data_IF_350761913425
#
_entry.id   IF_350761913425
#
_cell.length_a   1.000
_cell.length_b   1.000
_cell.length_c   1.000
_cell.angle_alpha   90.00
_cell.angle_beta   90.00
_cell.angle_gamma   90.00
#
_symmetry.space_group_name_H-M   'P 1'
#
loop_
_entity.id
_entity.type
_entity.pdbx_description
1 polymer ?
#
# COMPACT_ATOMS: atom_id res chain seq x y z
N UNK A 1 21.62 -58.46 -85.56
CA UNK A 1 20.17 -57.83 -85.27
C UNK A 1 20.22 -58.71 -83.80
N UNK A 2 21.23 -58.69 -83.16
CA UNK A 2 21.55 -59.14 -81.71
C UNK A 2 21.92 -58.61 -81.18
N UNK A 3 23.04 -57.36 -81.82
CA UNK A 3 23.56 -56.61 -80.76
C UNK A 3 23.11 -55.02 -80.93
N UNK A 4 22.05 -54.69 -81.81
CA UNK A 4 21.03 -53.61 -81.54
C UNK A 4 20.10 -53.60 -80.38
N UNK A 5 19.61 -55.16 -80.30
CA UNK A 5 19.02 -55.45 -79.33
C UNK A 5 19.18 -55.40 -77.63
N UNK A 6 20.27 -55.73 -77.69
CA UNK A 6 21.34 -55.51 -76.52
C UNK A 6 21.43 -54.46 -75.94
N UNK A 7 21.90 -53.46 -76.89
CA UNK A 7 22.06 -51.96 -76.84
C UNK A 7 21.10 -51.02 -76.32
N UNK A 8 19.38 -51.46 -76.92
CA UNK A 8 18.67 -50.72 -76.33
C UNK A 8 18.13 -51.43 -75.22
N UNK A 9 17.94 -52.73 -74.79
CA UNK A 9 18.22 -53.13 -73.43
C UNK A 9 18.63 -52.47 -72.41
N UNK A 10 19.91 -51.84 -72.79
CA UNK A 10 20.87 -50.92 -71.47
C UNK A 10 20.44 -49.91 -71.78
N UNK A 11 20.32 -49.44 -72.40
CA UNK A 11 19.62 -47.82 -72.50
C UNK A 11 18.13 -47.73 -71.79
N UNK A 12 17.79 -48.62 -71.66
CA UNK A 12 16.21 -49.27 -71.13
C UNK A 12 16.56 -49.35 -69.74
N UNK A 13 17.34 -50.13 -69.35
CA UNK A 13 17.65 -49.85 -68.25
C UNK A 13 18.17 -49.01 -67.53
N UNK A 14 19.20 -48.40 -67.86
CA UNK A 14 19.83 -46.98 -67.51
C UNK A 14 18.83 -45.91 -67.20
N UNK A 15 17.90 -45.65 -67.78
CA UNK A 15 16.81 -44.64 -67.97
C UNK A 15 16.01 -45.38 -66.31
N UNK A 16 15.30 -46.45 -66.40
CA UNK A 16 15.08 -47.08 -65.59
C UNK A 16 15.53 -46.67 -63.70
N UNK A 17 16.63 -46.70 -64.31
CA UNK A 17 17.37 -46.50 -63.03
C UNK A 17 17.66 -45.07 -62.74
N UNK A 18 17.67 -44.11 -63.64
CA UNK A 18 17.73 -42.80 -63.31
C UNK A 18 16.57 -42.04 -62.85
N UNK A 19 15.32 -42.43 -63.59
CA UNK A 19 13.99 -42.45 -62.39
C UNK A 19 13.60 -43.04 -60.97
N UNK A 20 14.55 -44.55 -61.10
CA UNK A 20 14.28 -44.89 -59.82
C UNK A 20 14.86 -44.29 -58.67
N UNK A 21 16.56 -43.46 -59.59
CA UNK A 21 17.13 -42.89 -57.97
C UNK A 21 16.59 -41.41 -57.96
N UNK A 22 15.82 -40.50 -58.57
CA UNK A 22 14.99 -39.46 -58.89
C UNK A 22 13.62 -39.45 -57.77
N UNK A 23 12.68 -40.15 -57.47
CA UNK A 23 12.09 -40.45 -56.75
C UNK A 23 12.10 -41.08 -55.48
N UNK A 24 13.77 -41.32 -55.02
CA UNK A 24 14.40 -41.34 -53.47
C UNK A 24 14.43 -40.74 -52.73
N UNK A 25 14.81 -39.42 -53.55
CA UNK A 25 15.84 -38.72 -53.14
C UNK A 25 14.43 -37.55 -52.61
N UNK A 26 13.49 -37.16 -53.43
CA UNK A 26 12.42 -36.79 -53.16
C UNK A 26 11.79 -36.99 -51.78
N UNK A 27 11.82 -37.74 -51.56
CA UNK A 27 10.71 -38.93 -50.22
C UNK A 27 11.46 -38.45 -49.03
N UNK A 28 13.07 -38.49 -49.18
CA UNK A 28 14.17 -38.23 -48.07
C UNK A 28 13.79 -36.97 -47.43
N UNK A 29 13.89 -35.63 -48.66
CA UNK A 29 13.35 -34.51 -48.59
C UNK A 29 12.25 -34.10 -47.89
N UNK A 30 10.99 -34.76 -47.81
CA UNK A 30 10.16 -34.32 -47.39
C UNK A 30 9.33 -34.62 -45.86
N UNK A 31 10.86 -36.15 -45.73
CA UNK A 31 10.89 -36.52 -44.10
C UNK A 31 11.97 -35.31 -43.48
N UNK A 32 12.50 -34.66 -43.78
CA UNK A 32 13.49 -33.43 -43.18
C UNK A 32 12.58 -32.36 -43.09
N UNK A 33 12.12 -32.10 -44.14
CA UNK A 33 10.76 -30.96 -43.86
C UNK A 33 9.73 -30.95 -43.10
N UNK A 34 9.30 -32.48 -42.68
CA UNK A 34 8.72 -32.91 -41.71
C UNK A 34 8.89 -32.29 -40.45
N UNK A 35 10.42 -32.82 -40.31
CA UNK A 35 11.02 -32.83 -39.15
C UNK A 35 11.17 -31.42 -38.49
N UNK A 36 11.62 -30.55 -39.22
CA UNK A 36 11.98 -28.97 -39.58
C UNK A 36 10.45 -28.73 -39.30
N UNK A 37 9.24 -28.36 -39.59
CA UNK A 37 8.16 -27.95 -39.41
C UNK A 37 7.55 -28.76 -37.89
N UNK A 38 7.94 -29.72 -37.04
CA UNK A 38 7.85 -30.12 -36.17
C UNK A 38 8.44 -29.47 -34.79
N UNK A 39 9.64 -29.12 -35.32
CA UNK A 39 10.41 -28.48 -34.55
C UNK A 39 10.40 -26.96 -34.62
N UNK A 40 10.08 -26.71 -35.54
CA UNK A 40 9.68 -25.11 -35.31
C UNK A 40 8.15 -24.86 -34.85
N UNK A 41 6.70 -26.14 -35.00
CA UNK A 41 6.02 -25.49 -34.04
C UNK A 41 6.31 -25.82 -32.27
N UNK A 42 7.25 -26.49 -32.03
CA UNK A 42 7.19 -26.52 -30.98
C UNK A 42 7.78 -25.50 -29.95
N UNK A 43 8.78 -24.94 -31.04
CA UNK A 43 9.86 -23.88 -30.54
C UNK A 43 8.82 -22.57 -30.56
N UNK A 44 7.84 -22.23 -31.38
CA UNK A 44 6.56 -21.52 -31.05
C UNK A 44 5.85 -21.87 -30.27
N UNK A 45 5.29 -22.53 -29.81
CA UNK A 45 4.58 -23.10 -28.49
C UNK A 45 5.30 -22.63 -27.27
N UNK A 46 6.62 -23.18 -26.93
CA UNK A 46 7.64 -23.16 -26.14
C UNK A 46 7.96 -21.47 -25.71
N UNK A 47 7.72 -20.81 -26.87
CA UNK A 47 8.03 -19.29 -27.48
C UNK A 47 6.70 -18.59 -26.37
N UNK A 48 5.35 -18.91 -26.72
CA UNK A 48 4.22 -18.64 -26.52
C UNK A 48 3.99 -19.09 -24.92
N UNK A 49 4.08 -20.25 -24.48
CA UNK A 49 4.12 -19.99 -22.92
C UNK A 49 5.34 -19.46 -22.46
N UNK A 50 6.33 -19.48 -22.37
CA UNK A 50 7.36 -18.30 -21.82
C UNK A 50 7.24 -16.81 -22.16
N UNK A 51 6.25 -16.41 -22.71
CA UNK A 51 6.00 -15.07 -22.68
C UNK A 51 5.24 -14.56 -22.54
N UNK A 52 4.01 -16.05 -21.99
CA UNK A 52 2.88 -15.86 -21.24
C UNK A 52 3.17 -15.81 -19.54
N UNK A 53 4.34 -16.70 -19.30
CA UNK A 53 4.62 -16.81 -17.84
C UNK A 53 5.59 -15.21 -17.33
N UNK A 54 6.20 -15.13 -18.82
CA UNK A 54 7.00 -13.75 -18.04
C UNK A 54 5.71 -12.49 -18.24
N UNK A 55 5.01 -12.60 -18.79
CA UNK A 55 3.75 -11.31 -19.11
C UNK A 55 2.79 -11.31 -17.63
N UNK A 56 2.65 -12.23 -17.23
CA UNK A 56 1.78 -12.81 -15.83
C UNK A 56 3.07 -12.27 -14.57
N UNK A 57 3.90 -12.74 -14.94
CA UNK A 57 5.30 -12.64 -13.60
C UNK A 57 5.44 -10.81 -13.47
N UNK A 58 5.57 -9.95 -14.74
CA UNK A 58 5.81 -8.83 -14.59
C UNK A 58 4.21 -8.11 -14.02
N UNK A 59 3.23 -8.44 -14.73
CA UNK A 59 1.94 -7.82 -14.23
C UNK A 59 1.36 -7.99 -12.23
N UNK A 60 1.72 -9.38 -11.88
CA UNK A 60 1.94 -9.37 -10.62
C UNK A 60 3.01 -8.51 -9.83
N UNK A 61 4.02 -8.79 -10.05
CA UNK A 61 4.97 -7.50 -9.73
C UNK A 61 4.54 -6.25 -9.80
N UNK A 62 4.40 -5.80 -10.71
CA UNK A 62 3.20 -4.09 -10.85
C UNK A 62 2.21 -4.03 -9.81
N UNK A 63 1.52 -4.90 -10.06
CA UNK A 63 0.02 -4.50 -9.27
C UNK A 63 0.28 -4.90 -7.29
N UNK A 64 1.42 -5.89 -7.42
CA UNK A 64 1.85 -5.84 -5.74
C UNK A 64 2.77 -4.42 -5.68
N UNK A 65 3.44 -3.74 -6.42
CA UNK A 65 3.90 -2.38 -5.94
C UNK A 65 3.18 -1.53 -5.98
N UNK A 66 1.97 -1.29 -6.59
CA UNK A 66 0.88 -0.27 -6.83
C UNK A 66 0.09 -0.54 -5.37
N UNK A 67 -0.42 -2.03 -4.97
CA UNK A 67 -0.77 -2.45 -3.75
C UNK A 67 -0.14 -2.13 -2.45
N UNK A 68 1.54 -1.94 -2.71
CA UNK A 68 2.08 -1.56 -1.18
C UNK A 68 1.98 -0.34 -0.94
N UNK A 69 2.98 0.95 -2.58
CA UNK A 69 2.22 2.40 -2.26
C UNK A 69 1.00 2.51 -1.74
N UNK A 70 -0.13 2.21 -2.65
CA UNK A 70 -1.66 2.49 -1.83
C UNK A 70 -1.63 2.26 -0.37
N UNK A 71 -1.28 1.39 0.09
CA UNK A 71 -0.93 1.07 1.55
C UNK A 71 -0.09 1.91 2.44
N UNK A 72 1.13 2.04 2.05
CA UNK A 72 1.61 3.47 2.29
C UNK A 72 1.05 4.28 2.43
N UNK A 73 0.71 4.67 1.49
CA UNK A 73 -0.67 6.01 1.24
C UNK A 73 -1.74 6.40 2.01
N UNK A 74 -2.60 5.34 2.48
CA UNK A 74 -3.25 4.81 3.22
C UNK A 74 -2.96 5.17 5.16
N UNK A 75 -1.68 4.70 5.19
CA UNK A 75 -0.76 4.39 6.62
C UNK A 75 -0.41 5.57 6.81
N UNK A 76 -0.18 6.72 5.87
CA UNK A 76 0.44 7.73 5.99
C UNK A 76 -0.45 9.11 6.79
N UNK A 77 -0.43 9.26 7.79
CA UNK A 77 -1.47 10.47 8.86
C UNK A 77 -1.69 11.50 8.29
N UNK A 78 -2.99 11.96 8.26
CA UNK A 78 -3.46 12.58 7.61
C UNK A 78 -3.83 13.79 8.41
N UNK A 79 -2.90 14.00 9.05
CA UNK A 79 -3.56 15.42 10.16
C UNK A 79 -4.24 16.56 9.66
N UNK A 80 -5.64 16.38 9.76
CA UNK A 80 -6.27 17.94 9.65
C UNK A 80 -6.67 18.99 10.58
N UNK A 81 -6.71 18.56 11.97
CA UNK A 81 -6.50 19.26 13.08
C UNK A 81 -5.35 19.24 14.07
N UNK A 82 -4.81 20.57 13.98
CA UNK A 82 -3.70 21.72 14.83
C UNK A 82 -4.30 22.05 16.12
N UNK A 83 -3.79 22.18 17.19
CA UNK A 83 -3.97 22.98 18.62
C UNK A 83 -2.74 22.93 19.20
N UNK A 84 -2.47 24.52 19.01
CA UNK A 84 -1.68 24.47 20.54
C UNK A 84 -1.89 24.99 21.97
N UNK A 85 -1.71 24.14 22.83
CA UNK A 85 -2.11 24.32 24.26
C UNK A 85 -1.13 25.20 24.95
N UNK A 86 -1.61 26.58 25.23
CA UNK A 86 -0.81 27.52 25.91
C UNK A 86 -1.20 27.29 27.73
N UNK A 87 -0.31 27.97 27.92
CA UNK A 87 -0.65 28.25 29.53
C UNK A 87 -1.73 30.33 29.49
N UNK A 88 -1.39 30.43 30.54
CA UNK A 88 -2.40 31.81 30.76
C UNK A 88 -1.19 32.69 30.47
N UNK A 89 0.70 32.71 30.41
CA UNK A 89 1.69 33.64 29.85
C UNK A 89 1.54 33.32 27.98
N UNK A 90 0.96 32.24 27.67
CA UNK A 90 0.59 31.65 26.06
C UNK A 90 2.02 31.35 26.30
N UNK A 91 2.60 30.69 26.94
CA UNK A 91 3.72 29.78 26.71
C UNK A 91 3.42 28.39 26.36
N UNK A 92 3.42 28.02 25.05
CA UNK A 92 3.54 26.55 24.55
C UNK A 92 3.75 25.51 25.47
N UNK A 93 2.89 24.77 25.70
CA UNK A 93 2.83 23.68 26.78
C UNK A 93 2.78 21.97 26.25
N UNK A 94 1.91 22.05 25.17
CA UNK A 94 1.01 20.59 24.67
C UNK A 94 0.95 21.67 22.91
N UNK A 95 1.09 20.17 21.80
CA UNK A 95 1.29 20.53 20.36
C UNK A 95 0.13 19.04 20.63
N UNK A 96 -1.28 19.62 20.06
CA UNK A 96 -2.24 18.05 19.40
C UNK A 96 -2.67 18.45 17.82
N UNK A 97 -2.33 17.27 17.39
CA UNK A 97 -2.61 16.83 16.17
C UNK A 97 -4.07 15.77 16.38
N UNK A 98 -4.79 15.80 14.80
CA UNK A 98 -5.78 14.59 14.93
C UNK A 98 -5.65 14.56 13.59
N UNK A 99 -5.62 13.03 13.36
CA UNK A 99 -6.17 12.44 12.39
C UNK A 99 -7.72 11.94 12.01
N UNK A 100 -8.73 12.33 11.18
CA UNK A 100 -9.97 12.15 11.44
C UNK A 100 -9.62 10.99 10.76
N UNK A 101 -9.24 10.23 9.85
CA UNK A 101 -8.98 8.69 9.01
C UNK A 101 -8.78 7.72 9.85
N UNK A 102 -7.68 8.09 10.92
CA UNK A 102 -7.44 6.97 11.56
C UNK A 102 -8.05 7.27 13.00
N UNK A 103 -8.58 8.13 13.32
CA UNK A 103 -9.59 8.58 14.51
C UNK A 103 -8.30 8.64 15.51
N UNK A 104 -7.09 9.17 15.16
CA UNK A 104 -5.76 9.14 15.87
C UNK A 104 -5.86 10.80 16.41
N UNK A 105 -6.04 11.00 17.77
CA UNK A 105 -5.21 12.39 18.13
C UNK A 105 -3.95 11.71 18.82
N UNK A 106 -3.15 12.70 18.54
CA UNK A 106 -1.75 13.01 19.34
C UNK A 106 -1.17 14.01 19.94
N UNK A 107 -1.35 13.70 21.45
CA UNK A 107 -0.75 14.73 21.99
C UNK A 107 1.01 14.86 22.27
N UNK A 108 1.67 16.03 21.52
CA UNK A 108 3.35 16.14 22.27
C UNK A 108 3.53 17.07 23.26
N UNK A 109 3.67 16.56 24.24
CA UNK A 109 4.52 17.17 25.64
C UNK A 109 5.64 18.69 24.93
N UNK A 110 5.36 19.59 25.00
CA UNK A 110 6.46 20.72 23.87
C UNK A 110 7.09 21.59 25.58
N UNK A 111 5.80 22.15 26.41
CA UNK A 111 6.59 22.46 27.59
C UNK A 111 6.96 21.80 28.65
N UNK A 112 7.67 22.63 29.50
CA UNK A 112 8.63 21.52 30.93
C UNK A 112 7.71 21.11 31.87
N UNK A 113 6.47 21.31 31.89
CA UNK A 113 5.61 21.26 32.67
C UNK A 113 5.37 19.68 33.24
N UNK A 114 5.69 19.10 34.53
CA UNK A 114 5.32 18.07 34.89
C UNK A 114 4.40 17.90 36.29
N UNK A 115 3.64 16.85 35.89
CA UNK A 115 2.38 16.44 36.65
C UNK A 115 2.99 15.96 38.15
N UNK A 116 2.54 16.20 39.65
CA UNK A 116 2.53 15.43 40.39
C UNK A 116 2.42 13.94 40.65
N UNK A 117 3.07 12.77 41.48
CA UNK A 117 2.62 11.90 41.33
C UNK A 117 0.95 11.16 41.59
N UNK A 118 0.32 12.07 42.31
CA UNK A 118 -0.68 11.77 42.60
C UNK A 118 -1.66 12.70 41.83
N UNK A 119 -1.45 13.30 40.66
CA UNK A 119 -2.20 14.08 39.24
C UNK A 119 -2.31 13.44 38.30
N UNK A 120 -2.82 13.67 37.63
CA UNK A 120 -2.85 13.49 36.02
C UNK A 120 -3.89 14.56 35.37
N UNK A 121 -3.38 14.44 34.34
CA UNK A 121 -3.64 15.63 33.12
C UNK A 121 -4.87 15.10 32.74
N UNK A 122 -5.71 15.94 32.00
CA UNK A 122 -7.25 15.51 31.42
C UNK A 122 -7.52 16.40 30.41
N UNK A 123 -8.09 15.67 29.59
CA UNK A 123 -7.85 16.58 28.23
C UNK A 123 -9.36 16.74 27.84
N UNK A 124 -9.88 17.81 28.01
CA UNK A 124 -11.28 18.35 27.37
C UNK A 124 -11.36 18.69 25.88
N UNK A 125 -12.29 18.62 25.69
CA UNK A 125 -13.33 19.22 24.76
C UNK A 125 -14.09 19.95 24.83
N UNK A 126 -14.09 21.61 24.71
CA UNK A 126 -14.97 22.93 25.13
C UNK A 126 -15.47 23.25 23.94
N UNK A 127 -17.05 22.35 23.70
CA UNK A 127 -18.19 22.63 22.73
C UNK A 127 -18.56 23.95 22.90
N UNK A 128 -19.35 24.69 21.83
CA UNK A 128 -19.97 26.40 21.91
C UNK A 128 -21.05 26.16 23.06
N UNK A 129 -21.69 24.99 23.18
CA UNK A 129 -23.04 24.99 23.80
C UNK A 129 -22.69 23.52 24.53
N UNK A 130 -22.84 23.60 25.73
CA UNK A 130 -23.62 22.28 26.30
C UNK A 130 -22.01 22.50 27.52
N UNK A 131 -21.58 21.09 28.63
CA UNK A 131 -20.49 21.15 29.32
C UNK A 131 -19.07 20.41 28.58
N UNK A 132 -18.17 21.03 29.37
CA UNK A 132 -16.85 20.21 28.62
C UNK A 132 -16.89 18.30 28.39
N UNK A 133 -16.23 17.96 27.59
CA UNK A 133 -16.50 16.48 27.79
C UNK A 133 -14.80 15.87 27.47
N UNK A 134 -14.93 15.11 28.26
CA UNK A 134 -13.46 14.35 28.43
C UNK A 134 -13.06 13.32 27.10
N UNK A 135 -11.82 13.83 27.00
CA UNK A 135 -11.17 13.00 25.82
C UNK A 135 -10.46 11.92 25.95
N UNK A 136 -9.95 12.36 27.18
CA UNK A 136 -9.01 11.27 27.91
C UNK A 136 -8.08 11.83 28.95
N UNK A 137 -7.89 10.61 29.58
CA UNK A 137 -6.61 11.17 31.13
C UNK A 137 -5.31 10.86 30.04
N UNK A 138 -4.83 11.70 30.50
CA UNK A 138 -3.27 11.53 29.58
C UNK A 138 -1.95 11.13 31.14
N UNK A 139 -1.47 10.05 29.94
CA UNK A 139 -0.28 9.59 31.01
C UNK A 139 1.15 10.48 30.90
N UNK A 140 2.45 10.36 31.72
CA UNK A 140 3.59 11.40 31.48
C UNK A 140 4.14 10.84 30.34
N UNK A 141 4.16 10.19 29.62
CA UNK A 141 4.71 10.09 28.17
C UNK A 141 4.83 11.61 27.67
N UNK A 142 5.94 11.49 26.84
CA UNK A 142 6.39 12.95 25.83
C UNK A 142 5.18 12.77 24.65
N UNK A 143 5.06 11.75 24.31
CA UNK A 143 4.18 11.32 23.22
C UNK A 143 3.28 10.64 23.51
N UNK A 144 1.74 11.13 23.63
CA UNK A 144 0.37 10.27 23.62
C UNK A 144 -0.21 10.20 22.48
N UNK A 145 -0.77 8.75 22.59
CA UNK A 145 -2.13 9.14 21.46
C UNK A 145 -3.20 8.32 21.77
N UNK A 146 -4.25 9.24 21.66
CA UNK A 146 -5.64 8.46 21.81
C UNK A 146 -6.83 8.32 20.82
N UNK A 147 -7.74 7.84 20.93
CA UNK A 147 -8.53 7.59 19.75
C UNK A 147 -9.91 8.47 20.57
N UNK A 148 -10.04 9.14 19.23
CA UNK A 148 -11.28 10.08 19.41
C UNK A 148 -12.10 10.09 17.74
N UNK A 149 -13.25 10.30 17.84
CA UNK A 149 -14.52 9.87 16.81
C UNK A 149 -13.91 11.89 16.14
N UNK A 150 -14.24 11.58 14.99
CA UNK A 150 -14.50 13.05 14.40
C UNK A 150 -15.16 13.97 14.86
N UNK A 151 -16.48 13.50 14.79
CA UNK A 151 -17.48 14.49 15.61
C UNK A 151 -17.58 14.71 16.81
N UNK A 152 -16.59 14.38 17.24
CA UNK A 152 -16.00 14.52 18.56
C UNK A 152 -14.91 15.92 19.14
N UNK A 153 -14.21 15.87 18.15
CA UNK A 153 -13.28 16.50 17.32
C UNK A 153 -13.18 17.97 16.71
N UNK A 154 -14.51 17.30 15.67
CA UNK A 154 -14.94 18.38 15.26
C UNK A 154 -15.79 19.60 15.17
N UNK A 155 -16.62 19.63 16.02
CA UNK A 155 -17.39 20.92 16.83
C UNK A 155 -16.35 21.12 17.78
N UNK A 156 -15.69 21.41 18.00
CA UNK A 156 -15.16 21.65 19.67
C UNK A 156 -14.27 22.92 19.01
N UNK A 157 -14.83 23.94 19.34
CA UNK A 157 -13.87 25.36 18.52
C UNK A 157 -11.99 25.25 19.67
N UNK A 158 -12.52 24.61 20.60
CA UNK A 158 -11.25 24.25 22.11
C UNK A 158 -10.86 23.65 23.10
N UNK A 159 -9.95 23.23 22.62
CA UNK A 159 -8.93 22.06 23.87
C UNK A 159 -8.49 22.57 24.92
N UNK A 160 -8.94 22.01 26.16
CA UNK A 160 -8.20 22.43 27.60
C UNK A 160 -7.93 20.90 28.00
N UNK A 161 -6.63 21.19 28.86
CA UNK A 161 -6.08 20.33 29.74
C UNK A 161 -6.45 21.40 31.47
N UNK A 162 -7.05 20.12 32.27
CA UNK A 162 -7.13 20.10 33.29
C UNK A 162 -5.97 19.59 34.23
N UNK A 163 -6.01 20.02 35.45
CA UNK A 163 -4.71 19.07 36.57
C UNK A 163 -5.86 18.33 37.13
N UNK A 164 -6.16 16.78 37.42
CA UNK A 164 -7.73 16.40 37.87
C UNK A 164 -6.27 15.61 38.81
N UNK A 165 -6.97 14.99 40.26
CA UNK A 165 -6.63 13.99 40.87
C UNK A 165 -6.17 12.93 40.18
N UNK A 166 -5.32 12.06 40.53
CA UNK A 166 -4.91 10.78 39.65
C UNK A 166 -5.94 9.61 39.04
N UNK A 167 -5.91 9.62 38.14
CA UNK A 167 -7.04 8.61 36.82
C UNK A 167 -7.85 9.64 36.30
N UNK A 168 -7.16 10.55 36.73
CA UNK A 168 -8.60 11.81 36.22
C UNK A 168 -10.19 11.60 36.66
N UNK A 169 -11.16 12.29 36.19
CA UNK A 169 -12.86 12.30 36.42
C UNK A 169 -13.39 12.27 35.73
N UNK A 170 -14.47 11.68 36.38
CA UNK A 170 -16.02 11.19 35.20
C UNK A 170 -16.36 12.86 34.19
N UNK A 171 -16.21 12.41 32.93
CA UNK A 171 -16.73 13.29 32.10
C UNK A 171 -18.06 13.87 32.45
N UNK A 172 -19.04 13.54 33.02
CA UNK A 172 -20.53 14.76 33.07
C UNK A 172 -20.13 15.52 33.76
N UNK A 173 -19.12 15.76 35.06
CA UNK A 173 -19.00 16.98 35.81
C UNK A 173 -17.75 18.07 35.38
N UNK A 174 -17.47 17.90 34.29
CA UNK A 174 -16.34 18.86 33.91
C UNK A 174 -14.93 18.71 34.69
N UNK A 175 -14.55 19.34 34.41
CA UNK A 175 -12.83 19.29 35.27
C UNK A 175 -12.79 19.75 36.32
N UNK A 176 -12.57 19.31 37.87
CA UNK A 176 -12.59 19.46 38.95
C UNK A 176 -11.45 19.99 39.43
N UNK A 177 -10.45 20.21 38.78
CA UNK A 177 -9.22 20.80 38.93
C UNK A 177 -8.66 21.63 38.21
N UNK A 178 -7.92 23.12 38.32
CA UNK A 178 -7.08 23.95 37.49
C UNK A 178 -6.97 23.26 35.97
N UNK A 179 -7.84 24.58 35.22
CA UNK A 179 -7.41 24.28 33.80
C UNK A 179 -6.13 24.93 33.66
N UNK A 180 -4.92 24.21 33.25
CA UNK A 180 -3.90 24.77 32.76
C UNK A 180 -3.22 25.07 31.99
N UNK A 181 -3.82 24.44 30.53
CA UNK A 181 -3.57 24.73 29.24
C UNK A 181 -5.34 24.70 28.39
N UNK A 182 -5.22 26.09 27.76
CA UNK A 182 -5.72 26.09 26.58
C UNK A 182 -5.25 26.18 25.10
N UNK A 183 -6.41 26.14 24.26
CA UNK A 183 -5.74 26.71 22.69
C UNK A 183 -6.90 26.11 21.57
N UNK A 184 -7.07 27.16 21.09
CA UNK A 184 -8.28 26.77 19.48
C UNK A 184 -7.72 25.81 18.83
N UNK A 185 -8.39 24.60 18.38
CA UNK A 185 -8.58 24.03 17.37
C UNK A 185 -8.60 24.19 15.77
N UNK A 186 -7.58 24.34 14.70
CA UNK A 186 -7.72 24.88 13.79
C UNK A 186 -7.68 23.54 13.07
N UNK A 187 -8.77 23.73 12.01
CA UNK A 187 -8.36 22.45 10.55
C UNK A 187 -7.47 23.15 9.45
N UNK A 188 -6.53 22.10 9.07
CA UNK A 188 -6.06 22.83 8.25
C UNK A 188 -6.52 22.75 6.54
N UNK A 189 -6.62 23.18 5.94
CA UNK A 189 -6.91 23.05 4.50
C UNK A 189 -5.80 22.51 3.94
N UNK A 190 -6.04 21.09 3.44
CA UNK A 190 -5.22 20.42 2.65
C UNK A 190 -5.86 20.87 1.19
#
# INVERSE_FOLDING_TARGET
>A
QNLVRADQAQHRMELARAEASSASGWWRSLRWWRGAAAAGALATVAAVLVGWQAHGGLQAATSAQIAALQQQLQATPQIQYVAVLADDQAAASMLVTFDPKNQKLVLQRVGGFQEGDDKSLQLWALPPAGGPRSLGVLGQDKLLTLTAAEQEVKQVPTLAISLEPKGGVPSEGGPTGPVLFKGALIQRML
#
